data_IF_359102115358
#
_entry.id   IF_359102115358
#
_cell.length_a   1.000
_cell.length_b   1.000
_cell.length_c   1.000
_cell.angle_alpha   90.00
_cell.angle_beta   90.00
_cell.angle_gamma   90.00
#
_symmetry.space_group_name_H-M   'P 1'
#
loop_
_entity.id
_entity.type
_entity.pdbx_description
1 polymer ?
#
# COMPACT_ATOMS: atom_id res chain seq x y z
N UNK A 1 -16.34 -21.36 -19.88
CA UNK A 1 -17.58 -20.44 -19.60
C UNK A 1 -17.07 -19.18 -18.63
N UNK A 2 -16.79 -17.80 -19.05
CA UNK A 2 -16.36 -16.82 -17.42
C UNK A 2 -17.87 -16.72 -17.61
N UNK A 3 -17.34 -16.96 -15.73
CA UNK A 3 -18.65 -16.58 -14.95
C UNK A 3 -19.18 -14.75 -15.26
N UNK A 4 -20.76 -14.72 -14.99
CA UNK A 4 -20.83 -13.22 -15.00
C UNK A 4 -20.11 -11.84 -14.00
N UNK A 5 -20.15 -12.69 -12.48
CA UNK A 5 -19.47 -11.84 -11.03
C UNK A 5 -17.87 -11.41 -12.11
N UNK A 6 -16.84 -12.54 -12.61
CA UNK A 6 -15.57 -12.05 -13.17
C UNK A 6 -15.86 -10.50 -14.14
N UNK A 7 -16.99 -11.13 -15.22
CA UNK A 7 -17.05 -9.93 -16.23
C UNK A 7 -16.93 -8.38 -15.65
N UNK A 8 -18.22 -8.67 -14.75
CA UNK A 8 -18.30 -6.91 -13.79
C UNK A 8 -17.09 -6.74 -12.81
N UNK A 9 -16.57 -7.84 -12.35
CA UNK A 9 -15.46 -7.40 -11.96
C UNK A 9 -14.34 -6.51 -12.46
N UNK A 10 -14.13 -6.99 -13.25
CA UNK A 10 -13.34 -6.83 -14.60
C UNK A 10 -13.51 -5.67 -15.27
N UNK A 11 -14.74 -5.46 -15.47
CA UNK A 11 -15.48 -4.16 -16.19
C UNK A 11 -15.33 -2.91 -14.89
N UNK A 12 -15.47 -3.07 -13.47
CA UNK A 12 -14.82 -2.56 -12.21
C UNK A 12 -13.77 -1.63 -12.58
N UNK A 13 -12.71 -2.79 -12.36
CA UNK A 13 -11.36 -2.34 -12.32
C UNK A 13 -10.67 -1.83 -13.17
N UNK A 14 -11.27 -1.68 -14.74
CA UNK A 14 -11.09 -0.90 -15.81
C UNK A 14 -11.78 0.88 -15.79
N UNK A 15 -13.05 0.44 -14.83
CA UNK A 15 -13.35 1.95 -14.26
C UNK A 15 -12.66 2.86 -13.46
N UNK A 16 -12.03 1.68 -12.54
CA UNK A 16 -10.69 2.02 -11.67
C UNK A 16 -9.83 2.50 -12.41
N UNK A 17 -9.25 2.02 -13.39
CA UNK A 17 -8.03 2.84 -14.36
C UNK A 17 -8.05 3.92 -14.87
N UNK A 18 -9.52 4.00 -15.30
CA UNK A 18 -10.03 5.16 -16.22
C UNK A 18 -10.24 6.35 -14.55
N UNK A 19 -10.63 6.36 -13.46
CA UNK A 19 -10.86 6.76 -12.55
C UNK A 19 -9.86 8.19 -12.33
N UNK A 20 -10.50 9.24 -11.74
CA UNK A 20 -10.11 10.85 -11.91
C UNK A 20 -8.63 10.97 -10.97
N UNK A 21 -8.71 9.74 -9.89
CA UNK A 21 -7.95 9.83 -8.66
C UNK A 21 -6.70 8.91 -9.02
N UNK A 22 -6.63 8.06 -10.25
CA UNK A 22 -5.36 7.70 -10.88
C UNK A 22 -4.73 8.22 -12.08
N UNK A 23 -5.36 9.19 -12.86
CA UNK A 23 -5.01 10.16 -13.03
C UNK A 23 -4.31 11.63 -12.67
N UNK A 24 -5.08 12.13 -11.62
CA UNK A 24 -4.56 13.08 -10.55
C UNK A 24 -3.45 12.56 -10.32
N UNK A 25 -3.21 11.27 -9.57
CA UNK A 25 -1.64 10.56 -9.18
C UNK A 25 -0.72 10.54 -10.15
N UNK A 26 -0.90 10.34 -11.82
CA UNK A 26 -0.22 10.83 -12.26
C UNK A 26 0.30 11.81 -13.14
N UNK A 27 -0.77 12.49 -12.94
CA UNK A 27 -0.53 14.39 -13.77
C UNK A 27 0.40 15.24 -12.75
N UNK A 28 0.02 15.04 -10.94
CA UNK A 28 1.04 15.66 -9.99
C UNK A 28 2.35 14.56 -9.56
N UNK A 29 2.21 13.78 -10.04
CA UNK A 29 3.74 12.98 -9.86
C UNK A 29 4.54 13.20 -11.49
N UNK A 30 4.01 13.34 -12.48
CA UNK A 30 5.05 13.48 -13.83
C UNK A 30 5.15 15.43 -13.79
N UNK A 31 4.04 15.99 -12.97
CA UNK A 31 3.94 17.39 -13.29
C UNK A 31 3.45 18.16 -14.33
N UNK A 32 2.88 17.13 -15.09
CA UNK A 32 2.08 17.11 -16.45
C UNK A 32 1.47 18.67 -16.22
N UNK A 33 1.17 19.56 -15.55
CA UNK A 33 0.18 20.39 -15.54
C UNK A 33 1.30 21.65 -16.26
N UNK A 34 2.67 21.54 -16.35
CA UNK A 34 3.39 22.57 -16.32
C UNK A 34 4.38 22.30 -17.82
N UNK A 35 3.42 21.10 -18.53
CA UNK A 35 4.07 20.05 -20.05
C UNK A 35 3.35 20.90 -20.76
N UNK A 36 4.41 21.49 -21.78
CA UNK A 36 4.23 22.41 -22.90
C UNK A 36 3.07 21.42 -24.26
N UNK A 37 2.34 20.55 -23.78
CA UNK A 37 1.89 19.54 -24.34
C UNK A 37 0.07 19.22 -23.65
N UNK A 38 0.02 20.08 -22.69
CA UNK A 38 -0.83 19.92 -21.49
C UNK A 38 -1.09 21.63 -21.37
N UNK A 39 -0.18 22.32 -21.70
CA UNK A 39 -0.52 23.78 -21.56
C UNK A 39 -0.93 24.63 -22.24
N UNK A 40 -0.68 24.01 -23.92
CA UNK A 40 -0.65 24.21 -25.08
C UNK A 40 -2.22 24.21 -25.13
N UNK A 41 -3.13 25.48 -25.03
CA UNK A 41 -3.92 25.62 -25.68
C UNK A 41 -4.13 26.18 -27.42
N UNK A 42 -3.86 25.22 -27.97
CA UNK A 42 -4.32 25.07 -29.38
C UNK A 42 -5.37 25.41 -29.80
N UNK A 43 -5.63 27.10 -30.29
CA UNK A 43 -6.62 27.44 -31.03
C UNK A 43 -8.03 27.87 -30.55
N UNK A 44 -8.22 27.90 -29.11
CA UNK A 44 -9.19 28.13 -28.84
C UNK A 44 -9.42 29.49 -28.48
N UNK A 45 -7.96 30.67 -28.12
CA UNK A 45 -8.53 32.23 -27.56
C UNK A 45 -9.14 32.79 -28.43
N UNK A 46 -8.90 32.30 -29.64
CA UNK A 46 -9.09 33.29 -31.15
C UNK A 46 -10.98 33.11 -30.51
N UNK A 47 -11.60 32.18 -30.15
CA UNK A 47 -13.31 31.82 -30.53
C UNK A 47 -14.31 32.52 -29.63
N UNK A 48 -13.56 32.67 -28.30
CA UNK A 48 -14.34 33.12 -27.14
C UNK A 48 -15.37 34.20 -27.47
N UNK A 49 -14.33 35.37 -28.19
CA UNK A 49 -15.24 36.95 -28.24
C UNK A 49 -16.08 37.00 -28.84
N UNK A 50 -16.49 35.54 -29.62
CA UNK A 50 -17.78 35.83 -30.44
C UNK A 50 -19.26 34.96 -30.03
N UNK A 51 -18.56 34.12 -28.77
CA UNK A 51 -19.62 33.41 -28.61
C UNK A 51 -20.77 34.24 -26.74
N UNK A 52 -19.72 35.45 -26.58
CA UNK A 52 -20.55 36.50 -25.37
C UNK A 52 -21.75 36.56 -26.22
N UNK A 53 -22.14 36.67 -27.08
CA UNK A 53 -23.53 37.40 -27.34
C UNK A 53 -24.94 36.49 -27.62
N UNK A 54 -24.80 35.11 -27.15
CA UNK A 54 -25.98 35.13 -27.30
C UNK A 54 -26.55 34.45 -25.86
N UNK A 55 -27.88 35.46 -25.78
CA UNK A 55 -28.41 35.66 -24.19
C UNK A 55 -29.59 34.30 -23.83
N UNK A 56 -29.22 33.13 -24.41
CA UNK A 56 -29.81 32.01 -24.12
C UNK A 56 -29.11 30.85 -23.05
N UNK A 57 -28.10 31.17 -23.01
CA UNK A 57 -27.13 29.86 -22.15
C UNK A 57 -26.52 30.41 -20.74
N UNK A 58 -27.14 31.59 -20.71
CA UNK A 58 -27.33 31.74 -18.63
C UNK A 58 -27.41 30.97 -17.39
N UNK A 59 -28.80 30.11 -18.34
CA UNK A 59 -30.16 29.52 -17.62
C UNK A 59 -29.61 28.02 -17.78
N UNK A 60 -28.24 27.27 -18.27
CA UNK A 60 -27.84 25.73 -18.12
C UNK A 60 -27.04 25.47 -16.90
N UNK A 61 -26.33 26.20 -16.53
CA UNK A 61 -25.23 25.86 -15.70
C UNK A 61 -25.39 26.16 -14.22
N UNK A 62 -26.80 26.43 -13.87
CA UNK A 62 -27.15 25.76 -12.23
C UNK A 62 -26.72 24.63 -11.80
N UNK A 63 -25.88 24.22 -11.43
CA UNK A 63 -25.53 22.80 -11.17
C UNK A 63 -24.71 22.87 -10.11
N UNK A 64 -24.82 24.11 -8.94
CA UNK A 64 -23.72 23.86 -8.16
C UNK A 64 -22.47 22.64 -8.13
N UNK A 65 -21.61 22.35 -8.26
CA UNK A 65 -20.87 20.96 -7.91
C UNK A 65 -20.13 21.40 -5.59
N UNK A 66 -20.57 20.62 -5.63
CA UNK A 66 -20.48 20.10 -4.02
C UNK A 66 -18.71 20.86 -3.92
N UNK A 67 -19.09 21.94 -2.68
CA UNK A 67 -17.72 22.62 -2.11
C UNK A 67 -16.49 21.39 -1.46
N UNK A 68 -16.85 20.37 -1.41
CA UNK A 68 -15.88 20.11 -0.43
C UNK A 68 -14.34 19.29 -0.81
N UNK A 69 -14.80 18.76 -2.37
CA UNK A 69 -13.68 17.98 -2.94
C UNK A 69 -12.81 18.88 -4.17
N UNK A 70 -13.60 20.19 -4.07
CA UNK A 70 -13.17 21.18 -5.70
C UNK A 70 -11.71 22.08 -5.20
N UNK A 71 -11.79 22.26 -3.92
CA UNK A 71 -11.10 23.84 -3.73
C UNK A 71 -9.15 23.70 -3.54
N UNK A 72 -8.57 22.57 -4.36
CA UNK A 72 -7.16 22.90 -4.26
C UNK A 72 -6.62 22.63 -6.03
N UNK A 73 -7.66 22.76 -6.71
CA UNK A 73 -6.79 22.26 -7.87
C UNK A 73 -7.64 23.36 -8.93
N UNK A 74 -6.49 24.09 -9.84
CA UNK A 74 -6.07 25.97 -10.56
C UNK A 74 -7.27 25.06 -11.72
N UNK A 75 -7.57 25.73 -12.35
CA UNK A 75 -8.30 25.73 -13.66
C UNK A 75 -7.08 25.32 -15.07
N UNK A 76 -5.94 25.52 -14.84
CA UNK A 76 -4.86 24.53 -15.56
C UNK A 76 -4.57 23.25 -15.42
N UNK A 77 -4.76 22.84 -13.89
CA UNK A 77 -4.91 21.02 -13.90
C UNK A 77 -5.94 20.88 -14.44
N UNK A 78 -7.48 21.34 -14.48
CA UNK A 78 -8.36 20.74 -14.84
C UNK A 78 -7.98 20.46 -16.70
N UNK A 79 -7.66 20.77 -16.89
CA UNK A 79 -7.38 21.39 -18.54
C UNK A 79 -6.31 20.17 -18.79
N UNK A 80 -4.96 19.98 -17.72
CA UNK A 80 -4.69 18.75 -17.73
C UNK A 80 -5.31 17.40 -18.10
N UNK A 81 -6.08 17.66 -16.89
CA UNK A 81 -6.95 16.07 -16.21
C UNK A 81 -7.78 15.71 -17.59
N UNK A 82 -8.44 16.64 -18.53
CA UNK A 82 -8.98 16.58 -19.68
C UNK A 82 -8.49 15.91 -20.87
N UNK A 83 -7.37 16.81 -21.03
CA UNK A 83 -6.44 16.15 -21.91
C UNK A 83 -5.48 15.10 -21.71
N UNK A 84 -5.47 14.51 -20.39
CA UNK A 84 -4.95 13.16 -19.95
C UNK A 84 -6.36 12.36 -20.62
N UNK A 85 -7.20 12.36 -19.89
CA UNK A 85 -8.38 11.96 -20.11
C UNK A 85 -9.01 11.12 -21.81
N UNK A 86 -8.20 12.11 -22.69
CA UNK A 86 -8.61 12.49 -24.10
C UNK A 86 -7.96 11.35 -24.53
N UNK A 87 -6.11 11.52 -24.05
CA UNK A 87 -5.44 10.80 -24.67
C UNK A 87 -4.92 9.66 -24.01
N UNK A 88 -5.62 9.44 -23.11
CA UNK A 88 -5.44 7.87 -22.72
C UNK A 88 -6.38 7.24 -22.97
N UNK A 89 -6.33 5.87 -23.42
CA UNK A 89 -7.17 4.38 -23.84
C UNK A 89 -6.74 2.99 -23.40
N UNK A 90 -7.75 2.94 -22.74
CA UNK A 90 -7.71 1.12 -21.75
C UNK A 90 -8.56 0.30 -22.47
N UNK A 91 -8.18 -0.58 -22.97
CA UNK A 91 -8.61 -1.56 -24.16
C UNK A 91 -8.74 -3.36 -23.30
N UNK A 92 -9.53 -3.64 -22.90
CA UNK A 92 -9.34 -5.13 -22.54
C UNK A 92 -9.20 -5.74 -23.81
N UNK A 93 -8.14 -6.98 -22.95
CA UNK A 93 -8.31 -7.73 -24.03
C UNK A 93 -9.17 -9.54 -24.19
N UNK A 94 -9.71 -9.65 -25.11
CA UNK A 94 -10.86 -10.22 -25.29
C UNK A 94 -10.24 -11.56 -24.48
N UNK A 95 -11.16 -12.36 -24.07
CA UNK A 95 -10.99 -13.82 -23.67
C UNK A 95 -9.83 -14.07 -22.58
N UNK A 96 -8.77 -12.90 -22.09
CA UNK A 96 -8.12 -12.61 -21.07
C UNK A 96 -8.55 -11.84 -19.88
N UNK A 97 -7.86 -11.49 -18.56
CA UNK A 97 -7.83 -10.94 -17.32
C UNK A 97 -7.02 -9.48 -17.79
N UNK A 98 -5.89 -9.50 -19.24
CA UNK A 98 -5.18 -8.32 -19.63
C UNK A 98 -5.87 -7.25 -19.70
N UNK A 99 -5.18 -6.34 -19.37
CA UNK A 99 -5.77 -4.84 -20.40
C UNK A 99 -4.38 -4.29 -21.04
N UNK A 100 -4.71 -3.70 -22.13
CA UNK A 100 -3.96 -2.61 -22.70
C UNK A 100 -4.26 -1.07 -22.44
N UNK A 101 -2.73 -0.55 -21.88
CA UNK A 101 -2.86 0.79 -21.62
C UNK A 101 -2.14 1.42 -22.78
N UNK A 102 -2.91 2.32 -22.85
CA UNK A 102 -2.21 3.39 -24.62
C UNK A 102 -2.47 4.68 -24.08
N UNK A 103 -1.44 5.40 -24.71
CA UNK A 103 -1.70 6.94 -24.31
C UNK A 103 -1.02 7.47 -25.79
N UNK A 104 -1.85 8.33 -26.13
CA UNK A 104 -1.16 9.10 -27.05
C UNK A 104 -0.55 10.77 -26.89
N UNK A 105 0.76 10.52 -26.81
CA UNK A 105 1.96 11.67 -27.11
C UNK A 105 2.63 12.07 -28.32
N UNK A 106 2.22 13.73 -28.34
CA UNK A 106 3.72 14.09 -29.77
C UNK A 106 4.98 13.31 -29.70
N UNK A 107 4.99 13.24 -27.89
CA UNK A 107 6.62 12.28 -27.11
C UNK A 107 6.83 11.50 -26.86
N UNK A 108 7.80 10.98 -27.96
CA UNK A 108 7.35 8.80 -27.75
C UNK A 108 8.04 8.62 -26.15
N UNK A 109 8.92 9.36 -25.86
CA UNK A 109 9.41 9.12 -24.59
C UNK A 109 8.01 9.41 -22.97
N UNK A 110 7.46 10.46 -23.57
CA UNK A 110 6.33 11.23 -22.42
C UNK A 110 5.10 9.76 -22.47
N UNK A 111 5.26 9.58 -23.65
CA UNK A 111 4.33 8.33 -23.99
C UNK A 111 4.16 7.11 -23.39
N UNK A 112 5.75 6.96 -23.09
CA UNK A 112 6.18 5.89 -22.31
C UNK A 112 5.94 5.73 -21.37
N UNK A 113 6.66 6.75 -20.83
CA UNK A 113 6.47 7.51 -19.57
C UNK A 113 5.20 6.99 -18.70
N UNK A 114 4.27 8.03 -19.59
CA UNK A 114 3.11 7.93 -18.95
C UNK A 114 1.83 6.75 -18.63
N UNK A 115 2.22 5.96 -20.08
CA UNK A 115 1.42 4.62 -19.70
C UNK A 115 1.98 3.68 -18.70
N UNK A 116 3.51 3.54 -18.54
CA UNK A 116 3.70 3.19 -17.01
C UNK A 116 3.40 3.78 -16.17
N UNK A 117 3.57 4.91 -15.68
CA UNK A 117 3.23 5.41 -14.43
C UNK A 117 1.60 5.18 -14.39
N UNK A 118 0.09 5.15 -15.22
CA UNK A 118 -0.58 4.88 -15.39
C UNK A 118 -0.98 3.30 -14.62
N UNK A 119 -0.01 2.36 -15.07
CA UNK A 119 -0.12 1.23 -14.49
C UNK A 119 0.21 1.05 -13.04
N UNK A 120 1.57 2.03 -12.84
CA UNK A 120 2.16 1.72 -11.04
C UNK A 120 1.04 2.27 -10.44
N UNK A 121 0.26 3.39 -10.71
CA UNK A 121 -0.75 4.43 -9.78
C UNK A 121 -1.57 3.37 -9.48
N UNK A 122 -2.38 2.74 -10.89
CA UNK A 122 -3.45 1.89 -9.95
C UNK A 122 -2.82 1.09 -9.27
N UNK A 123 -1.67 -0.38 -9.43
CA UNK A 123 -1.24 -1.00 -8.14
C UNK A 123 -1.13 0.09 -7.18
N UNK A 124 -0.47 0.80 -7.00
CA UNK A 124 -0.38 2.00 -5.64
C UNK A 124 -1.68 1.92 -4.84
N UNK A 125 -2.70 2.80 -6.10
CA UNK A 125 -4.05 3.04 -5.83
C UNK A 125 -5.08 1.59 -4.66
N UNK A 126 -4.72 0.90 -5.40
CA UNK A 126 -5.24 -1.02 -5.04
C UNK A 126 -4.45 -1.03 -3.61
N UNK A 127 -3.44 -0.55 -3.64
CA UNK A 127 -3.04 -1.32 -1.91
C UNK A 127 -3.17 -0.42 -1.06
N UNK A 128 -3.11 1.01 -1.01
CA UNK A 128 -3.48 2.36 -0.16
C UNK A 128 -5.33 1.73 0.05
N UNK A 129 -6.19 1.44 -0.74
CA UNK A 129 -7.38 0.93 -0.74
C UNK A 129 -7.74 -0.23 0.04
N UNK A 130 -6.43 -0.88 0.29
CA UNK A 130 -6.67 -2.28 1.32
C UNK A 130 -5.45 -2.41 2.55
N UNK A 131 -4.80 -1.15 2.73
CA UNK A 131 -4.27 -0.61 3.49
C UNK A 131 -5.79 -0.07 4.62
N UNK A 132 -6.48 0.77 4.00
CA UNK A 132 -7.34 1.50 4.63
C UNK A 132 -8.67 0.70 5.06
N UNK A 133 -8.50 -0.07 4.34
CA UNK A 133 -9.59 -1.53 4.78
C UNK A 133 -8.89 -2.37 6.09
N UNK A 134 -7.61 -2.54 5.68
CA UNK A 134 -6.78 -3.45 6.70
C UNK A 134 -7.10 -2.65 8.49
N UNK A 135 -6.70 -1.22 8.32
CA UNK A 135 -6.90 0.02 9.54
C UNK A 135 -8.31 -0.14 10.21
N UNK A 136 -8.85 -0.17 9.36
CA UNK A 136 -10.94 0.49 9.54
C UNK A 136 -10.84 -1.22 10.46
N UNK A 137 -10.31 -2.69 10.13
CA UNK A 137 -10.83 -3.77 10.32
C UNK A 137 -9.88 -3.95 11.46
N UNK A 138 -8.48 -2.94 11.64
CA UNK A 138 -8.06 -3.37 13.16
C UNK A 138 -8.99 -2.71 13.81
N UNK A 139 -9.23 -0.97 13.87
CA UNK A 139 -10.03 0.15 14.66
C UNK A 139 -11.37 -0.39 15.13
N UNK A 140 -12.10 -1.46 14.15
CA UNK A 140 -13.34 -2.32 14.31
C UNK A 140 -13.28 -3.37 15.48
N UNK A 141 -12.31 -3.74 15.00
CA UNK A 141 -11.58 -4.68 16.02
C UNK A 141 -11.26 -4.47 17.82
N UNK A 142 -10.46 -3.51 17.43
CA UNK A 142 -9.99 -2.81 19.03
C UNK A 142 -11.27 -2.11 19.98
N UNK A 143 -12.50 -1.62 18.75
CA UNK A 143 -13.67 -0.71 19.73
C UNK A 143 -14.71 -1.86 19.87
N UNK A 144 -14.84 -3.09 19.41
CA UNK A 144 -15.76 -4.30 19.26
C UNK A 144 -14.77 -4.94 21.06
N UNK A 145 -13.58 -5.33 20.55
CA UNK A 145 -13.19 -5.80 22.08
C UNK A 145 -13.70 -5.26 23.28
N UNK A 146 -13.10 -3.06 23.25
CA UNK A 146 -13.72 -2.63 24.23
C UNK A 146 -15.31 -2.83 24.86
N UNK A 147 -15.57 -3.00 23.75
CA UNK A 147 -17.51 -3.19 24.11
C UNK A 147 -17.62 -4.55 25.05
N UNK A 148 -17.48 -5.49 24.12
CA UNK A 148 -16.64 -6.69 24.89
C UNK A 148 -16.47 -6.91 25.78
N UNK A 149 -15.21 -6.35 26.60
CA UNK A 149 -14.77 -5.56 28.00
C UNK A 149 -15.74 -5.07 28.83
N UNK A 150 -16.72 -4.37 28.13
CA UNK A 150 -17.41 -3.39 29.51
C UNK A 150 -18.94 -4.29 29.46
N UNK A 151 -19.59 -5.01 27.85
CA UNK A 151 -19.83 -5.68 28.60
C UNK A 151 -20.00 -6.82 29.66
N UNK A 152 -18.95 -7.80 29.81
CA UNK A 152 -18.78 -8.56 30.32
C UNK A 152 -18.25 -8.16 31.79
N UNK A 153 -17.48 -6.95 32.11
CA UNK A 153 -17.20 -5.96 33.61
C UNK A 153 -18.80 -6.05 34.07
N UNK A 154 -19.64 -5.19 32.83
CA UNK A 154 -21.36 -5.03 33.68
C UNK A 154 -22.01 -6.03 33.98
N UNK A 155 -21.88 -7.44 33.05
CA UNK A 155 -22.38 -8.81 33.54
C UNK A 155 -21.58 -9.21 34.69
N UNK A 156 -20.77 -9.22 34.99
CA UNK A 156 -19.95 -9.51 36.17
C UNK A 156 -20.11 -8.52 37.28
N UNK A 157 -20.11 -7.23 37.36
CA UNK A 157 -20.79 -6.59 38.04
C UNK A 157 -22.46 -7.55 38.22
N UNK A 158 -23.02 -7.11 37.65
CA UNK A 158 -24.47 -7.69 37.78
C UNK A 158 -24.69 -9.08 38.46
N UNK A 159 -23.58 -10.06 38.39
CA UNK A 159 -23.84 -11.06 39.03
C UNK A 159 -23.27 -10.75 40.64
N UNK A 160 -22.04 -10.03 40.22
CA UNK A 160 -21.33 -10.01 41.86
C UNK A 160 -22.59 -8.94 42.93
N UNK A 161 -23.41 -8.03 42.69
CA UNK A 161 -24.59 -7.59 42.80
C UNK A 161 -25.93 -8.46 43.29
N UNK A 162 -25.91 -9.34 42.33
CA UNK A 162 -27.17 -10.54 42.66
C UNK A 162 -25.99 -11.52 43.99
N UNK A 163 -25.31 -11.86 43.90
CA UNK A 163 -24.76 -12.72 44.99
C UNK A 163 -24.58 -12.02 46.38
N UNK A 164 -24.21 -10.68 46.27
CA UNK A 164 -24.00 -9.76 47.14
C UNK A 164 -25.90 -10.04 48.07
N UNK A 165 -26.66 -9.41 46.79
CA UNK A 165 -28.21 -9.06 47.93
C UNK A 165 -28.84 -10.90 48.10
N UNK A 166 -28.14 -12.13 47.66
CA UNK A 166 -28.58 -13.47 47.70
C UNK A 166 -28.25 -13.64 49.10
N UNK A 167 -26.98 -13.30 50.00
CA UNK A 167 -25.97 -13.89 50.79
C UNK A 167 -25.35 -14.59 50.64
N UNK A 168 -25.09 -15.09 49.23
CA UNK A 168 -23.98 -16.31 48.79
C UNK A 168 -22.45 -15.59 48.71
N UNK A 169 -22.27 -14.95 49.27
CA UNK A 169 -21.08 -14.14 49.71
C UNK A 169 -20.72 -14.87 51.27
N UNK A 170 -20.00 -15.95 51.26
CA UNK A 170 -19.12 -16.49 52.36
C UNK A 170 -18.50 -18.10 51.20
N UNK A 171 -17.15 -17.89 51.23
CA UNK A 171 -16.04 -18.45 51.65
C UNK A 171 -15.96 -18.85 49.75
N UNK A 172 -15.26 -18.43 48.49
CA UNK A 172 -14.47 -18.83 47.61
C UNK A 172 -14.30 -17.88 46.49
N UNK A 173 -13.01 -17.06 47.07
CA UNK A 173 -12.46 -16.13 46.43
C UNK A 173 -11.80 -16.97 45.31
N UNK A 174 -12.40 -18.00 44.52
CA UNK A 174 -12.01 -18.66 43.72
C UNK A 174 -12.15 -18.30 42.02
N UNK A 175 -13.41 -17.55 41.82
CA UNK A 175 -14.72 -16.94 40.88
C UNK A 175 -13.43 -15.60 40.80
N UNK A 176 -13.36 -14.80 41.67
CA UNK A 176 -12.65 -13.45 40.67
C UNK A 176 -11.53 -13.35 40.54
N UNK A 177 -10.79 -14.76 41.21
CA UNK A 177 -9.10 -15.14 40.69
C UNK A 177 -9.34 -15.98 39.32
N UNK A 178 -10.12 -16.67 39.13
CA UNK A 178 -10.84 -16.75 37.31
C UNK A 178 -10.77 -15.85 36.60
N UNK A 179 -12.15 -14.68 37.22
CA UNK A 179 -12.58 -13.95 36.23
C UNK A 179 -11.57 -12.71 35.60
N UNK A 180 -10.33 -12.60 36.67
CA UNK A 180 -9.15 -11.85 36.33
C UNK A 180 -7.21 -12.78 35.57
N UNK A 181 -7.87 -14.16 35.69
CA UNK A 181 -7.11 -15.13 34.99
C UNK A 181 -7.30 -14.97 33.60
N UNK A 182 -8.71 -14.95 33.15
CA UNK A 182 -9.79 -15.18 32.16
C UNK A 182 -8.99 -13.20 31.28
N UNK A 183 -9.39 -12.39 31.83
CA UNK A 183 -9.14 -10.78 31.45
C UNK A 183 -7.75 -10.61 31.24
N UNK A 184 -6.54 -11.17 32.40
CA UNK A 184 -5.07 -11.45 31.74
C UNK A 184 -4.94 -12.37 29.90
N UNK A 185 -5.56 -13.17 30.09
CA UNK A 185 -5.43 -14.17 28.70
C UNK A 185 -5.92 -13.20 27.98
N UNK A 186 -7.02 -13.40 27.79
CA UNK A 186 -7.62 -12.01 26.46
C UNK A 186 -6.77 -11.14 26.00
N UNK A 187 -6.36 -10.36 27.28
CA UNK A 187 -4.98 -9.46 27.12
C UNK A 187 -3.59 -9.75 26.25
N UNK A 188 -3.04 -11.13 26.64
CA UNK A 188 -2.44 -11.39 25.82
C UNK A 188 -2.87 -11.87 24.97
N UNK A 189 -4.08 -13.10 24.64
CA UNK A 189 -4.69 -12.73 23.17
C UNK A 189 -4.68 -11.47 22.19
N UNK A 190 -5.30 -10.60 22.85
CA UNK A 190 -4.81 -9.12 21.65
C UNK A 190 -3.79 -9.14 21.60
N UNK A 191 -2.60 -8.90 22.37
CA UNK A 191 -1.35 -8.76 22.09
C UNK A 191 -0.98 -9.45 21.08
N UNK A 192 -0.96 -10.57 21.42
CA UNK A 192 -0.36 -12.03 20.25
C UNK A 192 -1.10 -11.83 18.83
N UNK A 193 -2.49 -11.57 18.72
CA UNK A 193 -3.60 -11.14 17.49
C UNK A 193 -2.66 -9.67 17.00
N UNK A 194 -2.32 -8.68 17.61
CA UNK A 194 -2.09 -7.58 16.54
C UNK A 194 -0.53 -8.05 16.45
N UNK A 195 0.35 -8.47 17.29
CA UNK A 195 1.76 -9.06 16.72
C UNK A 195 1.44 -9.96 15.65
N UNK A 196 0.95 -10.70 15.28
CA UNK A 196 0.67 -11.58 13.98
C UNK A 196 0.03 -10.67 12.96
N UNK A 197 -0.51 -9.72 12.91
CA UNK A 197 -0.91 -8.99 12.19
C UNK A 197 0.24 -8.13 11.57
N UNK A 198 0.98 -7.82 12.88
CA UNK A 198 2.02 -7.05 12.37
C UNK A 198 3.17 -7.55 11.75
N UNK A 199 3.27 -8.80 11.59
CA UNK A 199 4.30 -9.73 11.01
C UNK A 199 3.71 -10.09 9.89
N UNK A 200 2.43 -10.05 9.70
CA UNK A 200 1.91 -10.31 8.75
C UNK A 200 1.97 -9.54 7.22
N UNK A 201 1.40 -8.04 7.92
CA UNK A 201 1.69 -6.76 6.91
C UNK A 201 2.45 -6.74 6.66
N UNK A 202 4.03 -7.01 7.22
CA UNK A 202 5.79 -6.94 6.73
C UNK A 202 6.08 -7.88 5.56
N UNK A 203 5.04 -9.30 5.98
CA UNK A 203 5.48 -10.49 5.10
C UNK A 203 4.77 -10.27 3.37
N UNK A 204 4.32 -9.39 3.57
CA UNK A 204 2.94 -8.92 3.02
C UNK A 204 3.86 -8.09 1.54
N UNK A 205 4.19 -7.09 2.79
CA UNK A 205 5.19 -5.93 2.07
C UNK A 205 6.53 -6.51 1.33
N UNK A 206 6.98 -7.60 1.80
CA UNK A 206 8.20 -8.33 1.29
C UNK A 206 7.79 -9.20 0.17
N UNK A 207 6.73 -9.72 0.11
CA UNK A 207 6.37 -10.59 -0.94
C UNK A 207 6.56 -9.65 -2.11
N UNK A 208 6.04 -8.46 -1.63
CA UNK A 208 5.24 -7.20 -3.02
C UNK A 208 7.12 -6.84 -3.56
N UNK A 209 7.57 -6.22 -2.68
CA UNK A 209 8.57 -5.40 -2.88
C UNK A 209 10.15 -6.50 -3.60
N UNK A 210 10.03 -7.87 -3.38
CA UNK A 210 11.05 -8.62 -3.36
C UNK A 210 10.27 -9.18 -5.30
N UNK A 211 9.04 -9.16 -5.63
CA UNK A 211 8.88 -9.76 -6.65
C UNK A 211 9.32 -8.40 -7.96
N UNK A 212 9.65 -7.47 -7.24
CA UNK A 212 9.81 -6.31 -8.25
C UNK A 212 11.44 -5.98 -8.47
N UNK A 213 12.23 -6.14 -7.32
CA UNK A 213 13.40 -5.62 -7.44
C UNK A 213 14.19 -6.08 -5.91
N UNK A 214 15.15 -6.88 -4.85
CA UNK A 214 16.00 -6.56 -4.43
C UNK A 214 15.98 -5.56 -3.60
N UNK A 215 16.87 -5.08 -4.34
CA UNK A 215 17.15 -2.99 -3.76
C UNK A 215 15.78 -2.17 -3.06
N UNK A 216 14.68 -2.86 -3.74
CA UNK A 216 13.32 -1.72 -3.09
C UNK A 216 13.09 -2.69 -2.05
N UNK A 217 14.18 -3.43 -1.17
CA UNK A 217 13.32 -4.02 -0.07
C UNK A 217 14.08 -3.15 1.24
N UNK A 218 15.24 -2.43 0.88
CA UNK A 218 16.11 -1.58 1.60
C UNK A 218 15.27 -0.29 1.69
N UNK A 219 14.01 0.12 0.61
CA UNK A 219 13.17 1.24 1.33
C UNK A 219 12.05 0.59 2.39
N UNK A 220 12.53 -0.50 2.88
CA UNK A 220 11.34 -0.79 4.01
C UNK A 220 12.13 -0.82 5.93
N UNK A 221 11.79 0.27 6.49
CA UNK A 221 12.66 0.71 7.59
C UNK A 221 13.29 -0.76 8.42
N UNK A 222 12.66 -1.77 8.36
CA UNK A 222 13.73 -2.33 8.85
C UNK A 222 14.67 -3.32 8.37
N UNK A 223 14.32 -2.80 6.85
CA UNK A 223 15.83 -3.46 6.26
C UNK A 223 16.72 -1.98 6.39
N UNK A 224 16.85 -1.01 6.30
CA UNK A 224 17.13 0.02 6.28
C UNK A 224 18.08 0.62 7.34
N UNK A 225 17.60 0.02 8.54
CA UNK A 225 18.21 0.27 9.97
C UNK A 225 18.63 -0.87 10.39
N UNK A 226 19.26 -1.99 9.77
CA UNK A 226 20.30 -3.42 9.89
C UNK A 226 21.43 -2.25 9.59
N UNK A 227 22.37 -2.03 10.22
CA UNK A 227 23.75 -1.79 10.67
C UNK A 227 24.30 -2.78 9.61
N UNK A 228 23.94 -3.72 9.55
CA UNK A 228 25.19 -4.53 8.20
C UNK A 228 24.85 -4.29 6.89
N UNK A 229 23.34 -4.05 6.58
CA UNK A 229 23.40 -3.73 5.45
C UNK A 229 23.59 -2.93 4.84
N UNK A 230 23.71 -1.45 5.79
CA UNK A 230 23.84 -0.33 5.43
C UNK A 230 25.89 -0.27 5.82
N UNK A 231 26.35 -1.31 6.21
CA UNK A 231 27.98 -1.14 5.95
C UNK A 231 27.74 -1.59 4.94
N UNK A 232 27.81 -3.28 4.19
CA UNK A 232 27.99 -3.73 2.37
C UNK A 232 26.94 -2.65 1.87
N UNK A 233 26.09 -1.94 1.65
CA UNK A 233 25.99 -0.97 0.75
C UNK A 233 27.47 0.50 0.64
N UNK A 234 27.40 0.50 1.77
CA UNK A 234 28.65 1.62 1.98
C UNK A 234 29.82 1.21 1.51
N UNK A 235 30.01 -0.61 1.84
CA UNK A 235 31.18 -1.25 0.76
C UNK A 235 31.08 -1.50 -1.01
N UNK A 236 29.74 -1.25 -1.34
CA UNK A 236 29.03 -1.82 -2.51
C UNK A 236 29.48 -0.20 -3.33
N UNK A 237 29.32 0.64 -2.85
CA UNK A 237 29.30 2.00 -3.23
C UNK A 237 30.65 2.42 -3.32
N UNK A 238 31.43 2.33 -2.68
CA UNK A 238 33.23 2.04 -2.87
C UNK A 238 33.64 1.31 -4.19
N UNK A 239 33.54 0.05 -3.62
CA UNK A 239 33.64 -1.03 -5.21
C UNK A 239 32.92 -0.62 -6.82
N UNK A 240 32.09 0.00 -6.78
CA UNK A 240 31.33 0.33 -7.48
C UNK A 240 32.32 1.77 -8.27
N UNK A 241 32.02 2.49 -7.25
CA UNK A 241 33.63 3.64 -7.07
C UNK A 241 34.72 3.20 -7.79
N UNK A 242 35.64 2.22 -7.57
CA UNK A 242 36.58 1.81 -8.19
C UNK A 242 36.90 1.24 -9.17
N UNK A 243 35.17 0.28 -10.15
CA UNK A 243 35.08 0.37 -10.93
C UNK A 243 34.84 1.28 -12.21
N UNK A 244 34.24 2.18 -11.49
CA UNK A 244 34.22 3.51 -12.56
C UNK A 244 35.30 3.86 -12.83
N UNK A 245 36.25 4.33 -11.66
CA UNK A 245 37.49 4.87 -11.97
C UNK A 245 38.39 3.74 -13.16
N UNK A 246 38.45 2.40 -12.87
CA UNK A 246 39.34 1.85 -13.81
C UNK A 246 38.99 1.74 -15.40
N UNK A 247 37.44 1.91 -15.68
CA UNK A 247 36.77 1.37 -16.86
C UNK A 247 37.11 2.84 -17.55
N UNK A 248 37.53 4.27 -16.99
CA UNK A 248 38.42 5.14 -17.71
C UNK A 248 39.46 5.10 -18.01
N UNK A 249 40.41 4.31 -17.64
CA UNK A 249 41.81 3.88 -17.93
C UNK A 249 42.18 2.48 -18.82
N UNK A 250 41.10 1.10 -18.70
CA UNK A 250 41.33 -0.37 -18.53
C UNK A 250 40.25 -0.77 -19.47
N UNK A 251 40.41 -1.20 -20.55
CA UNK A 251 39.49 -2.10 -20.75
C UNK A 251 38.97 -3.28 -20.08
N UNK A 252 37.47 -3.71 -20.59
CA UNK A 252 36.74 -4.57 -19.93
C UNK A 252 37.51 -5.88 -19.56
N UNK A 253 38.14 -6.17 -20.42
CA UNK A 253 39.43 -7.97 -19.98
C UNK A 253 40.62 -7.59 -19.35
N UNK A 254 40.58 -6.10 -18.94
CA UNK A 254 42.03 -6.25 -18.07
C UNK A 254 42.11 -6.73 -16.70
N UNK A 255 43.14 -7.14 -16.51
CA UNK A 255 43.21 -7.88 -14.91
C UNK A 255 42.48 -6.75 -13.86
N UNK A 256 43.08 -5.77 -13.63
CA UNK A 256 43.06 -4.75 -12.44
C UNK A 256 41.04 -4.52 -13.14
N UNK A 257 40.72 -4.50 -13.96
CA UNK A 257 39.34 -4.24 -14.08
C UNK A 257 38.60 -6.06 -13.72
N UNK A 258 39.00 -6.93 -14.23
CA UNK A 258 38.16 -8.15 -13.64
C UNK A 258 38.12 -8.07 -12.20
N UNK A 259 39.39 -8.15 -11.46
CA UNK A 259 39.59 -8.15 -10.23
C UNK A 259 38.40 -6.96 -9.21
N UNK A 260 38.72 -5.66 -9.84
CA UNK A 260 37.55 -4.95 -9.57
C UNK A 260 36.00 -5.14 -9.67
N UNK A 261 35.81 -5.89 -11.12
CA UNK A 261 34.49 -6.08 -11.12
C UNK A 261 33.71 -7.95 -10.10
N UNK A 262 35.50 -8.47 -9.74
CA UNK A 262 34.86 -9.24 -9.03
C UNK A 262 34.32 -9.12 -7.92
N UNK A 263 35.20 -8.18 -7.06
CA UNK A 263 35.02 -7.71 -5.77
C UNK A 263 33.58 -6.90 -5.73
N UNK A 264 33.07 -5.87 -6.62
CA UNK A 264 31.78 -5.79 -6.83
C UNK A 264 30.83 -6.49 -6.80
N UNK A 265 30.67 -7.28 -7.50
CA UNK A 265 29.99 -9.14 -7.77
C UNK A 265 30.23 -9.89 -6.41
N UNK A 266 31.04 -9.78 -5.57
CA UNK A 266 30.80 -10.43 -4.30
C UNK A 266 30.34 -9.88 -3.19
N UNK A 267 29.90 -8.64 -3.17
CA UNK A 267 29.95 -7.69 -2.24
C UNK A 267 28.49 -7.38 -2.46
N UNK A 268 28.17 -7.46 -3.67
CA UNK A 268 26.29 -7.55 -3.91
C UNK A 268 25.91 -8.93 -3.71
N UNK A 269 26.59 -9.81 -3.99
CA UNK A 269 25.77 -11.35 -3.58
C UNK A 269 25.83 -11.33 -2.30
N UNK A 270 26.52 -11.00 -1.36
CA UNK A 270 26.70 -10.71 0.36
C UNK A 270 25.65 -10.06 0.61
N UNK A 271 25.84 -8.98 0.06
CA UNK A 271 23.71 -7.87 0.59
C UNK A 271 23.00 -8.80 -0.06
N UNK A 272 22.85 -9.29 -0.95
CA UNK A 272 21.46 -10.08 -1.28
C UNK A 272 21.57 -11.22 -0.41
N UNK A 273 22.80 -12.31 -0.19
CA UNK A 273 22.11 -13.44 0.67
C UNK A 273 21.50 -12.87 1.76
N UNK A 274 22.12 -11.56 2.73
CA UNK A 274 21.78 -11.26 4.11
C UNK A 274 20.46 -10.49 4.04
N UNK A 275 20.05 -10.21 2.95
CA UNK A 275 18.43 -9.70 2.54
C UNK A 275 17.98 -10.88 2.60
N UNK A 276 18.20 -12.04 2.16
CA UNK A 276 17.56 -13.31 1.97
C UNK A 276 17.26 -13.95 3.48
N UNK A 277 18.26 -13.49 4.29
CA UNK A 277 18.44 -14.13 5.60
C UNK A 277 17.15 -13.88 5.99
N UNK A 278 17.14 -11.94 6.50
CA UNK A 278 16.84 -11.81 7.06
C UNK A 278 15.23 -11.75 6.72
N UNK A 279 15.05 -11.75 5.40
CA UNK A 279 13.60 -12.05 4.81
C UNK A 279 12.73 -13.12 5.64
N UNK A 280 13.70 -14.60 5.49
CA UNK A 280 13.53 -15.79 5.57
C UNK A 280 13.35 -15.79 7.49
N UNK A 281 14.19 -14.86 8.08
CA UNK A 281 13.97 -15.18 9.55
C UNK A 281 12.43 -14.34 9.92
N UNK A 282 12.13 -12.91 9.16
CA UNK A 282 10.88 -12.51 9.42
C UNK A 282 9.41 -13.44 9.24
N UNK A 283 9.61 -14.23 7.93
CA UNK A 283 8.62 -15.39 8.23
C UNK A 283 8.51 -16.60 8.87
N UNK A 284 9.81 -16.39 9.75
CA UNK A 284 9.83 -17.34 11.03
C UNK A 284 8.73 -16.60 12.21
N UNK A 285 9.19 -15.49 12.01
CA UNK A 285 8.75 -14.55 12.94
C UNK A 285 6.93 -14.96 12.90
N UNK A 286 6.43 -14.54 11.58
CA UNK A 286 4.95 -15.16 11.62
C UNK A 286 4.70 -15.94 11.84
N UNK A 287 5.40 -16.94 11.76
CA UNK A 287 4.93 -18.70 12.05
C UNK A 287 4.81 -18.51 13.65
N UNK A 288 5.56 -18.08 13.95
CA UNK A 288 6.20 -18.06 15.56
C UNK A 288 4.76 -17.28 16.10
N UNK A 289 4.51 -15.90 15.98
CA UNK A 289 3.86 -15.22 15.98
C UNK A 289 1.64 -15.58 15.97
N UNK A 290 1.64 -16.29 14.71
CA UNK A 290 0.21 -17.36 14.62
C UNK A 290 0.84 -18.89 15.77
N UNK A 291 1.66 -19.17 15.83
CA UNK A 291 1.65 -20.36 16.91
C UNK A 291 1.24 -19.93 18.47
N UNK A 292 2.00 -18.62 18.58
CA UNK A 292 1.53 -18.00 19.71
C UNK A 292 0.04 -18.05 19.93
N UNK A 293 -0.23 -16.94 18.82
CA UNK A 293 -2.30 -16.71 19.14
C UNK A 293 -3.12 -18.31 19.02
N UNK A 294 -2.60 -18.96 18.00
CA UNK A 294 -3.16 -20.29 17.85
C UNK A 294 -3.26 -21.24 19.68
N UNK A 295 -1.74 -20.86 20.28
CA UNK A 295 -2.44 -21.51 21.84
C UNK A 295 -3.26 -21.09 22.66
N UNK A 296 -2.78 -19.74 22.75
CA UNK A 296 -3.95 -18.36 23.32
C UNK A 296 -4.99 -18.56 23.42
N UNK A 297 -5.76 -18.70 22.28
CA UNK A 297 -6.96 -19.27 21.74
C UNK A 297 -7.21 -20.71 22.10
N UNK A 298 -6.57 -21.50 22.29
CA UNK A 298 -6.88 -23.26 22.21
C UNK A 298 -6.90 -22.59 24.20
N UNK A 299 -5.78 -21.95 24.73
CA UNK A 299 -6.02 -22.13 26.09
C UNK A 299 -7.11 -21.18 27.17
N UNK A 300 -7.77 -20.11 25.69
CA UNK A 300 -8.82 -19.47 26.50
C UNK A 300 -10.29 -20.18 26.43
N UNK A 301 -10.45 -20.94 24.89
CA UNK A 301 -11.46 -21.87 25.34
C UNK A 301 -11.53 -23.03 26.14
N UNK A 302 -10.16 -23.96 26.75
CA UNK A 302 -10.12 -24.73 27.82
C UNK A 302 -10.75 -24.20 28.73
N UNK A 303 -10.45 -23.00 29.31
CA UNK A 303 -10.42 -21.96 30.35
C UNK A 303 -11.92 -21.67 30.77
N UNK A 304 -12.95 -21.58 29.54
CA UNK A 304 -14.55 -21.49 29.14
C UNK A 304 -15.20 -22.30 29.23
N UNK A 305 -14.83 -23.83 29.38
CA UNK A 305 -15.21 -24.70 29.53
C UNK A 305 -15.41 -25.47 31.04
#
# INVERSE_FOLDING_TARGET
>A
MVSTHEKEYFQTQIAILKSNHIADKVITKLNLVNHPEFTSSSGIKQKIDEIKAIPFVQDLLHVAPNPKETSQHTKPYYQALQTFKRKLDIEPVRNTQLVKIRFRSTDPQLATTIANAVGQAYIDANFEAKLVVTQNAATWLTNNSQKLEERLRTSEQALQDFLMQEGLIDINGIDDIYANELEELNRKLNAAVNNRIEAQTLIQLLKRKSTQNIDSLLSIDEFANQAQIRDLKMSEAQAAKNVSELSQRYGPKHDRMIQAKAQLASIQARTEQLIREISFSKQQDLLAAKAQEDMLRAELDNKKI
#
